data_IF_304205897998
#
_entry.id   IF_304205897998
#
_cell.length_a   1.000
_cell.length_b   1.000
_cell.length_c   1.000
_cell.angle_alpha   90.00
_cell.angle_beta   90.00
_cell.angle_gamma   90.00
#
_symmetry.space_group_name_H-M   'P 1'
#
loop_
_entity.id
_entity.type
_entity.pdbx_description
1 polymer ?
#
# COMPACT_ATOMS: atom_id res chain seq x y z
N UNK A 1 -5.78 -26.02 -7.49
CA UNK A 1 -5.49 -24.50 -7.08
C UNK A 1 -3.85 -24.95 -6.59
N UNK A 2 -2.60 -24.17 -7.57
CA UNK A 2 -1.57 -24.74 -7.32
C UNK A 2 -0.72 -22.93 -8.14
N UNK A 3 -0.21 -21.99 -7.11
CA UNK A 3 0.63 -20.83 -7.50
C UNK A 3 1.47 -20.54 -6.01
N UNK A 4 2.48 -19.88 -6.70
CA UNK A 4 3.48 -19.47 -5.66
C UNK A 4 3.58 -17.59 -6.50
N UNK A 5 3.27 -16.53 -5.59
CA UNK A 5 3.24 -15.02 -5.65
C UNK A 5 4.09 -14.57 -4.45
N UNK A 6 4.09 -12.88 -4.99
CA UNK A 6 4.36 -12.20 -3.61
C UNK A 6 3.36 -11.25 -3.17
N UNK A 7 2.94 -11.11 -1.70
CA UNK A 7 2.14 -10.58 -1.32
C UNK A 7 2.10 -10.07 0.11
N UNK A 8 1.38 -9.09 0.54
CA UNK A 8 1.94 -8.36 1.58
C UNK A 8 1.17 -8.77 2.88
N UNK A 9 1.84 -9.09 3.86
CA UNK A 9 0.34 -9.62 5.03
C UNK A 9 0.12 -8.61 5.97
N UNK A 10 -1.51 -8.38 6.16
CA UNK A 10 -1.90 -7.75 6.96
C UNK A 10 -2.31 -6.13 6.42
N UNK A 11 -2.25 -4.62 6.51
CA UNK A 11 -2.70 -3.66 5.82
C UNK A 11 -1.36 -3.65 4.53
N UNK A 12 -1.63 -3.35 4.01
CA UNK A 12 -0.67 -2.78 2.78
C UNK A 12 -0.37 -1.35 3.20
N UNK A 13 1.11 -0.93 4.28
CA UNK A 13 1.43 -0.10 4.32
C UNK A 13 2.77 0.01 3.59
N UNK A 14 2.81 1.23 2.91
CA UNK A 14 3.54 1.71 2.34
C UNK A 14 5.32 1.63 3.07
N UNK A 15 6.24 1.11 2.48
CA UNK A 15 7.22 0.44 2.94
C UNK A 15 7.24 -0.04 4.52
N UNK A 16 6.75 -1.25 3.97
CA UNK A 16 6.46 -2.57 4.86
C UNK A 16 7.54 -3.04 4.45
N UNK A 17 8.64 -3.96 4.73
CA UNK A 17 9.63 -4.95 4.80
C UNK A 17 8.49 -6.57 5.42
N UNK A 18 7.80 -6.24 4.43
CA UNK A 18 5.64 -7.31 4.54
C UNK A 18 5.64 -8.18 3.63
N UNK A 19 6.44 -7.85 2.82
CA UNK A 19 6.41 -8.77 1.72
C UNK A 19 6.71 -10.01 1.52
N UNK A 20 5.96 -11.02 1.61
CA UNK A 20 6.08 -12.54 1.89
C UNK A 20 5.39 -13.42 0.95
N UNK A 21 6.03 -14.59 -0.07
CA UNK A 21 5.56 -15.63 -0.94
C UNK A 21 4.36 -16.11 -0.45
N UNK A 22 3.44 -16.14 -1.23
CA UNK A 22 2.27 -16.81 -0.58
C UNK A 22 1.76 -17.35 -1.67
N UNK A 23 1.55 -18.95 -1.23
CA UNK A 23 1.58 -20.06 -2.18
C UNK A 23 0.90 -21.04 -2.03
N UNK A 24 0.05 -21.44 -2.79
CA UNK A 24 -1.52 -22.79 -3.04
C UNK A 24 -0.44 -24.01 -3.78
N UNK A 25 -0.29 -24.81 -2.59
CA UNK A 25 0.01 -26.22 -2.95
C UNK A 25 -0.28 -27.32 -2.01
N UNK A 26 -0.84 -28.31 -2.48
CA UNK A 26 -0.86 -30.02 -1.59
C UNK A 26 -1.70 -29.61 -0.71
N UNK A 27 -2.64 -29.06 -1.18
CA UNK A 27 -4.07 -28.61 -0.47
C UNK A 27 -4.31 -27.84 1.23
N UNK A 28 -2.67 -26.67 0.58
CA UNK A 28 -2.48 -26.15 1.91
C UNK A 28 -2.30 -24.55 1.08
N UNK A 29 -2.73 -23.46 2.05
CA UNK A 29 -2.62 -22.04 1.91
C UNK A 29 -1.55 -21.71 2.73
N UNK A 30 -0.05 -21.15 2.32
CA UNK A 30 0.73 -21.09 2.83
C UNK A 30 1.92 -19.60 2.86
N UNK A 31 1.58 -18.66 4.04
CA UNK A 31 2.31 -17.41 3.74
C UNK A 31 3.80 -17.53 5.12
N UNK A 32 4.79 -16.78 4.70
CA UNK A 32 5.94 -16.74 5.45
C UNK A 32 5.88 -15.35 6.36
N UNK A 33 5.16 -14.83 7.81
CA UNK A 33 4.83 -13.73 8.13
C UNK A 33 6.75 -12.80 8.31
N UNK A 34 7.06 -12.21 8.40
CA UNK A 34 8.12 -11.41 8.88
C UNK A 34 8.79 -11.47 10.19
N UNK A 35 7.49 -11.44 10.88
CA UNK A 35 7.72 -11.63 12.33
C UNK A 35 7.61 -12.58 13.32
N UNK A 36 7.34 -13.62 11.93
CA UNK A 36 7.74 -15.48 12.95
C UNK A 36 8.54 -16.18 12.00
N UNK A 37 8.89 -17.11 12.85
CA UNK A 37 10.15 -18.31 12.52
C UNK A 37 9.49 -19.08 11.87
N UNK A 38 8.11 -19.35 11.33
CA UNK A 38 7.57 -20.63 11.31
C UNK A 38 6.52 -19.62 9.63
N UNK A 39 6.74 -20.49 8.47
CA UNK A 39 5.36 -20.49 7.67
C UNK A 39 4.33 -20.80 8.38
N UNK A 40 3.50 -19.91 8.17
CA UNK A 40 1.89 -20.27 8.32
C UNK A 40 1.13 -21.47 7.20
N UNK A 41 0.78 -22.25 7.78
CA UNK A 41 0.14 -22.60 6.68
C UNK A 41 -1.25 -23.31 7.12
N UNK A 42 -1.86 -23.35 6.21
CA UNK A 42 -3.70 -23.12 6.54
C UNK A 42 -4.02 -24.57 5.45
N UNK A 43 -4.64 -25.24 6.27
CA UNK A 43 -5.12 -26.42 5.57
C UNK A 43 -6.88 -25.34 4.41
N UNK A 44 -6.41 -26.18 3.22
CA UNK A 44 -7.86 -25.14 2.77
C UNK A 44 -9.45 -25.77 2.83
N UNK A 45 -9.31 -27.14 3.84
CA UNK A 45 -10.53 -27.70 4.35
C UNK A 45 -10.88 -26.96 5.32
N UNK A 46 -9.87 -26.12 6.50
CA UNK A 46 -9.93 -25.58 7.24
C UNK A 46 -11.03 -23.78 6.78
N UNK A 47 -10.78 -23.57 5.34
CA UNK A 47 -10.85 -22.25 5.27
C UNK A 47 -12.68 -22.02 4.81
N UNK A 48 -13.34 -21.27 5.77
CA UNK A 48 -14.88 -21.11 5.91
C UNK A 48 -15.09 -19.91 5.18
N UNK A 49 -14.03 -19.17 4.58
CA UNK A 49 -14.04 -17.72 3.52
C UNK A 49 -13.39 -17.14 2.94
N UNK A 50 -13.51 -16.81 1.61
CA UNK A 50 -12.74 -15.95 0.92
C UNK A 50 -13.27 -14.99 0.41
N UNK A 51 -12.89 -13.31 0.78
CA UNK A 51 -13.48 -12.35 0.34
C UNK A 51 -12.08 -11.18 -0.27
N UNK A 52 -12.96 -10.39 -0.99
CA UNK A 52 -11.67 -9.80 -2.08
C UNK A 52 -12.29 -8.54 -1.93
N UNK A 53 -11.27 -7.41 -1.61
CA UNK A 53 -12.00 -6.16 -1.24
C UNK A 53 -10.60 -5.22 -2.84
N UNK A 54 -10.88 -4.34 -3.10
CA UNK A 54 -10.52 -3.40 -4.05
C UNK A 54 -10.30 -2.16 -3.18
N UNK A 55 -9.23 -2.08 -2.63
CA UNK A 55 -8.30 -0.92 -1.76
C UNK A 55 -8.02 -0.14 -2.74
N UNK A 56 -8.75 1.65 -2.81
CA UNK A 56 -8.29 2.53 -3.65
C UNK A 56 -7.91 3.84 -2.42
N UNK A 57 -7.33 3.26 -1.69
CA UNK A 57 -6.77 4.80 -0.33
C UNK A 57 -5.49 5.01 -0.90
N UNK A 58 -5.11 4.24 -1.85
CA UNK A 58 -3.55 4.98 -2.58
C UNK A 58 -3.90 6.38 -3.21
N UNK A 59 -4.86 6.25 -4.31
CA UNK A 59 -4.97 7.77 -4.44
C UNK A 59 -5.27 9.11 -3.77
N UNK A 60 -5.75 8.46 -2.67
CA UNK A 60 -5.42 9.98 -1.12
C UNK A 60 -4.17 10.27 -1.10
N UNK A 61 -3.04 9.20 -1.31
CA UNK A 61 -1.53 9.50 -1.06
C UNK A 61 -1.01 10.50 -2.23
N UNK A 62 -1.70 10.21 -3.59
CA UNK A 62 -1.28 11.24 -4.58
C UNK A 62 -1.50 12.49 -4.41
N UNK A 63 -3.18 12.66 -4.20
CA UNK A 63 -3.13 14.32 -3.31
C UNK A 63 -2.58 15.03 -2.86
N UNK A 64 -2.31 14.20 -1.87
CA UNK A 64 -1.90 14.77 -0.73
C UNK A 64 0.06 14.94 -1.02
N UNK A 65 0.89 13.99 -1.71
CA UNK A 65 1.66 13.90 -2.32
C UNK A 65 1.82 16.20 -3.01
N UNK A 66 0.93 15.94 -3.95
CA UNK A 66 1.12 16.93 -5.13
C UNK A 66 0.81 18.31 -4.15
N UNK A 67 -0.07 18.21 -3.08
CA UNK A 67 -0.02 19.14 -1.64
C UNK A 67 1.34 19.44 -1.60
N UNK A 68 1.99 18.50 -1.21
CA UNK A 68 3.41 18.81 -0.37
C UNK A 68 4.47 18.97 -1.56
N UNK A 69 4.00 18.72 -2.73
CA UNK A 69 4.89 19.29 -3.81
C UNK A 69 4.78 20.73 -3.89
N UNK A 70 3.53 21.33 -4.21
CA UNK A 70 3.40 22.66 -4.29
C UNK A 70 4.00 23.21 -3.05
N UNK A 71 3.48 23.26 -1.74
CA UNK A 71 4.19 23.67 -0.66
C UNK A 71 5.52 23.61 -0.52
N UNK A 72 5.79 22.94 -0.93
CA UNK A 72 7.82 22.94 -1.07
C UNK A 72 8.19 23.54 -2.24
N UNK A 73 8.07 23.77 -3.13
CA UNK A 73 8.19 24.27 -4.26
C UNK A 73 7.90 25.64 -3.86
N UNK A 74 6.72 26.11 -3.24
CA UNK A 74 6.93 27.73 -3.20
C UNK A 74 7.23 28.02 -1.30
N UNK A 75 7.84 27.30 -0.99
CA UNK A 75 9.35 27.48 0.64
C UNK A 75 9.96 27.64 -0.48
N UNK A 76 10.67 26.58 -1.41
CA UNK A 76 11.80 26.62 -1.88
C UNK A 76 11.95 27.95 -2.76
N UNK A 77 10.91 28.47 -3.50
CA UNK A 77 11.36 29.52 -4.47
C UNK A 77 11.22 30.50 -3.71
N UNK A 78 10.39 30.83 -2.58
CA UNK A 78 9.95 31.87 -1.80
C UNK A 78 11.66 31.77 -0.66
N UNK A 79 12.38 31.04 -0.25
CA UNK A 79 13.39 31.25 0.48
C UNK A 79 14.53 31.59 -0.53
N UNK A 80 14.28 31.29 -1.90
CA UNK A 80 15.45 31.47 -2.97
C UNK A 80 15.20 32.72 -3.57
N UNK A 81 14.55 33.52 -3.67
CA UNK A 81 13.74 34.69 -3.90
C UNK A 81 14.31 36.00 -3.33
N UNK A 82 13.93 35.53 -1.77
CA UNK A 82 14.04 36.43 -0.34
C UNK A 82 15.77 36.59 -0.75
N UNK A 83 16.87 35.29 -0.87
CA UNK A 83 18.01 35.54 -0.91
C UNK A 83 18.56 36.56 -1.86
N UNK A 84 18.17 35.76 -3.21
CA UNK A 84 18.68 36.65 -4.47
C UNK A 84 18.67 38.19 -4.49
N UNK A 85 16.66 38.73 -3.89
CA UNK A 85 16.48 40.16 -3.97
C UNK A 85 17.03 41.01 -2.53
N UNK A 86 18.26 40.15 -2.42
CA UNK A 86 18.77 40.78 -0.77
C UNK A 86 17.98 41.15 0.52
N UNK A 87 16.91 40.78 0.47
CA UNK A 87 15.43 40.53 1.65
C UNK A 87 16.15 40.17 3.01
N UNK A 88 17.07 38.93 2.82
CA UNK A 88 17.62 38.20 3.84
C UNK A 88 19.16 39.40 4.40
N UNK A 89 18.58 40.39 4.46
CA UNK A 89 19.53 41.36 5.22
C UNK A 89 20.31 41.12 7.15
N UNK A 90 18.98 40.47 7.90
CA UNK A 90 19.62 40.19 9.18
C UNK A 90 19.84 38.62 9.87
N UNK A 91 20.69 38.58 10.72
CA UNK A 91 20.68 37.28 11.46
C UNK A 91 19.29 36.57 12.07
N UNK A 92 18.48 37.59 12.15
CA UNK A 92 16.94 36.77 12.30
C UNK A 92 16.25 36.44 11.38
N UNK A 93 16.56 36.78 10.09
CA UNK A 93 16.29 36.35 8.07
C UNK A 93 16.89 35.16 8.29
N UNK A 94 18.36 35.37 8.54
CA UNK A 94 19.21 33.94 8.25
C UNK A 94 18.48 32.87 9.30
N UNK A 95 17.94 33.36 10.08
CA UNK A 95 17.62 32.03 11.25
C UNK A 95 16.07 31.51 10.21
N UNK A 96 15.34 32.38 10.14
CA UNK A 96 13.76 31.90 9.68
C UNK A 96 14.35 31.16 7.88
N UNK A 97 15.00 31.93 7.24
CA UNK A 97 14.88 31.17 5.98
C UNK A 97 15.72 29.66 6.11
N UNK A 98 16.70 29.38 7.08
CA UNK A 98 17.05 28.16 7.49
C UNK A 98 16.32 27.52 7.93
N UNK A 99 15.54 27.82 8.59
CA UNK A 99 13.80 27.23 9.63
C UNK A 99 13.56 26.26 8.46
N UNK A 100 12.79 27.66 7.37
CA UNK A 100 11.42 27.27 6.39
C UNK A 100 12.43 26.46 5.78
N UNK A 101 13.44 26.34 5.04
CA UNK A 101 14.64 25.52 4.31
C UNK A 101 14.56 23.80 4.47
N UNK A 102 14.53 23.64 6.16
CA UNK A 102 14.49 22.54 6.78
C UNK A 102 12.89 21.81 6.21
N UNK A 103 11.69 22.80 6.30
CA UNK A 103 10.44 22.57 6.10
C UNK A 103 10.24 22.21 4.57
N UNK A 104 11.27 23.12 3.53
CA UNK A 104 11.00 22.81 2.30
C UNK A 104 11.64 21.47 1.70
N UNK A 105 13.15 21.09 2.85
CA UNK A 105 13.93 20.16 2.19
C UNK A 105 12.70 18.57 2.45
N UNK A 106 12.21 18.61 4.27
CA UNK A 106 11.20 17.61 4.79
C UNK A 106 10.06 17.39 3.55
N UNK A 107 9.40 18.52 3.25
CA UNK A 107 8.28 18.46 1.99
C UNK A 107 8.74 17.91 1.17
N UNK A 108 10.22 18.29 0.43
CA UNK A 108 10.52 17.81 -0.54
C UNK A 108 10.57 16.14 -0.74
N UNK A 109 10.85 15.33 0.39
CA UNK A 109 11.49 14.13 0.90
C UNK A 109 9.53 13.90 0.92
N UNK A 110 8.89 13.97 1.71
CA UNK A 110 7.36 13.70 2.13
C UNK A 110 6.94 13.55 0.61
N UNK A 111 7.31 14.47 -0.68
CA UNK A 111 6.51 15.02 -1.74
C UNK A 111 6.67 13.31 -2.74
N UNK A 112 8.31 13.55 -2.69
CA UNK A 112 9.31 12.10 -3.28
C UNK A 112 8.47 10.53 -2.92
N UNK A 113 8.15 10.54 -1.47
CA UNK A 113 7.68 9.24 -0.75
C UNK A 113 6.01 9.20 -1.23
N UNK A 114 5.47 10.28 -1.55
CA UNK A 114 4.24 10.22 -1.83
C UNK A 114 3.65 9.87 -3.66
N UNK A 115 4.91 10.25 -4.10
CA UNK A 115 4.71 10.70 -5.56
C UNK A 115 5.47 9.99 -6.53
N UNK A 116 6.72 9.49 -5.60
CA UNK A 116 7.98 8.42 -6.74
C UNK A 116 7.10 7.24 -6.84
N UNK A 117 5.63 6.79 -6.32
CA UNK A 117 5.47 5.46 -6.15
C UNK A 117 4.31 5.09 -7.32
N UNK A 118 3.84 4.48 -8.00
CA UNK A 118 2.63 4.41 -8.67
C UNK A 118 1.65 4.34 -7.86
N UNK A 119 0.31 4.65 -8.88
CA UNK A 119 -0.96 5.13 -7.60
C UNK A 119 -1.49 3.64 -7.71
N UNK A 120 -1.28 2.68 -7.04
CA UNK A 120 -1.85 1.01 -7.00
C UNK A 120 -2.88 1.01 -6.24
N UNK A 121 -3.80 0.25 -7.45
CA UNK A 121 -4.29 -0.05 -6.92
C UNK A 121 -3.95 -1.55 -6.26
N UNK A 122 -4.71 -1.74 -4.80
CA UNK A 122 -4.15 -2.97 -4.35
C UNK A 122 -5.79 -3.86 -3.96
N UNK A 123 -5.37 -5.42 -4.02
CA UNK A 123 -6.71 -6.49 -4.09
C UNK A 123 -6.01 -7.18 -2.49
N UNK A 124 -7.42 -6.20 -1.43
CA UNK A 124 -7.01 -7.22 -0.45
C UNK A 124 -7.85 -8.48 0.16
N UNK A 125 -7.12 -9.40 -0.09
CA UNK A 125 -7.85 -11.21 0.29
C UNK A 125 -7.94 -11.60 1.24
N UNK A 126 -9.04 -11.99 2.02
CA UNK A 126 -9.36 -12.13 3.69
C UNK A 126 -9.33 -13.73 3.27
N UNK A 127 -8.81 -14.33 4.22
CA UNK A 127 -8.83 -15.70 4.33
C UNK A 127 -9.47 -16.01 5.88
N UNK A 128 -10.82 -16.91 5.57
CA UNK A 128 -11.09 -16.73 7.16
C UNK A 128 -11.24 -18.15 7.51
N UNK A 129 -10.57 -18.73 8.74
CA UNK A 129 -10.88 -20.11 9.18
C UNK A 129 -11.51 -19.78 10.54
N UNK A 130 -11.78 -21.20 11.28
CA UNK A 130 -12.57 -21.11 13.01
C UNK A 130 -11.56 -20.22 13.75
N UNK A 131 -10.36 -20.18 13.45
CA UNK A 131 -9.57 -19.78 14.30
C UNK A 131 -9.57 -18.42 14.34
N UNK A 132 -9.20 -17.70 13.41
CA UNK A 132 -9.12 -16.84 12.42
C UNK A 132 -9.29 -16.04 11.52
N UNK A 133 -9.04 -14.91 11.01
CA UNK A 133 -8.81 -14.00 9.68
C UNK A 133 -7.66 -14.00 9.27
N UNK A 134 -7.20 -14.29 8.07
CA UNK A 134 -5.74 -13.94 7.52
C UNK A 134 -5.87 -12.95 6.52
N UNK A 135 -4.86 -11.71 6.67
CA UNK A 135 -5.31 -10.97 4.91
C UNK A 135 -3.71 -10.81 4.45
N UNK A 136 -4.42 -10.62 3.16
CA UNK A 136 -3.19 -10.89 2.40
C UNK A 136 -3.00 -9.22 1.61
N UNK A 137 -2.81 -8.78 0.86
CA UNK A 137 -2.30 -7.59 0.21
C UNK A 137 -1.64 -7.54 -1.99
N UNK A 138 -2.00 -7.52 -2.15
CA UNK A 138 -1.34 -7.51 -3.71
C UNK A 138 -1.52 -6.72 -4.42
N UNK A 139 -0.79 -6.26 -5.26
CA UNK A 139 -0.77 -4.80 -6.53
C UNK A 139 -1.66 -5.27 -7.60
N UNK A 140 -2.65 -4.61 -8.09
CA UNK A 140 -3.60 -5.17 -9.12
C UNK A 140 -2.73 -5.25 -10.42
N UNK A 141 -1.76 -4.28 -10.73
CA UNK A 141 -0.50 -4.27 -11.32
C UNK A 141 0.13 -5.37 -11.63
N UNK A 142 0.23 -6.67 -10.54
CA UNK A 142 0.95 -7.66 -10.31
C UNK A 142 0.27 -8.83 -10.89
N UNK A 143 0.48 -9.37 -12.01
CA UNK A 143 -0.43 -9.69 -12.98
C UNK A 143 -0.44 -11.37 -11.84
N UNK A 144 0.95 -11.67 -11.39
CA UNK A 144 0.79 -13.32 -10.92
C UNK A 144 0.50 -13.35 -9.64
N UNK A 145 0.14 -12.24 -9.07
CA UNK A 145 -1.21 -12.13 -7.82
C UNK A 145 -2.43 -12.02 -8.16
N UNK A 146 -2.69 -11.59 -9.21
CA UNK A 146 -4.40 -11.38 -9.98
C UNK A 146 -4.15 -12.64 -10.28
N UNK A 147 -3.38 -13.19 -10.90
CA UNK A 147 -3.85 -14.96 -11.38
C UNK A 147 -3.90 -15.60 -10.30
N UNK A 148 -3.16 -15.94 -9.17
CA UNK A 148 -3.59 -16.13 -8.19
C UNK A 148 -4.79 -15.90 -7.32
N UNK A 149 -5.07 -14.62 -7.31
CA UNK A 149 -6.83 -14.14 -7.17
C UNK A 149 -7.80 -14.97 -7.74
N UNK A 150 -7.45 -15.11 -8.74
CA UNK A 150 -8.36 -16.29 -10.14
C UNK A 150 -8.48 -17.37 -9.57
N UNK A 151 -7.41 -18.00 -9.50
CA UNK A 151 -7.21 -19.48 -9.36
C UNK A 151 -7.88 -19.69 -7.99
N UNK A 152 -7.85 -18.42 -6.80
CA UNK A 152 -8.63 -18.98 -5.41
C UNK A 152 -10.41 -18.79 -5.54
N UNK A 153 -10.63 -17.66 -7.18
CA UNK A 153 -11.98 -17.85 -7.34
C UNK A 153 -12.51 -19.04 -7.52
N UNK A 154 -11.35 -19.67 -8.77
CA UNK A 154 -12.28 -20.61 -9.18
C UNK A 154 -11.49 -22.18 -8.48
N UNK A 155 -11.23 -21.70 -7.23
CA UNK A 155 -11.65 -22.94 -6.36
C UNK A 155 -13.08 -23.28 -5.69
N UNK A 156 -12.67 -24.56 -5.06
CA UNK A 156 -13.84 -25.24 -4.46
C UNK A 156 -13.78 -24.70 -2.82
N UNK A 157 -13.50 -23.53 -2.19
CA UNK A 157 -13.29 -22.93 -1.49
C UNK A 157 -14.55 -21.69 -1.34
N UNK A 158 -15.57 -21.67 -0.47
CA UNK A 158 -16.08 -20.37 0.01
C UNK A 158 -16.01 -19.32 -0.23
N UNK A 159 -15.79 -18.63 -1.94
CA UNK A 159 -15.50 -17.42 -2.09
C UNK A 159 -16.86 -16.64 -2.19
N UNK A 160 -16.76 -15.66 -1.35
CA UNK A 160 -17.76 -14.50 -1.61
C UNK A 160 -17.29 -13.25 -2.04
N UNK A 161 -17.73 -13.12 -3.29
CA UNK A 161 -16.99 -11.82 -4.10
C UNK A 161 -18.21 -10.56 -3.70
N UNK A 162 -18.24 -10.03 -2.18
CA UNK A 162 -18.96 -9.09 -1.81
C UNK A 162 -18.16 -7.97 -2.16
N UNK A 163 -18.45 -7.53 -3.00
CA UNK A 163 -18.18 -6.09 -3.40
C UNK A 163 -19.14 -5.05 -3.06
N UNK A 164 -19.65 -4.28 -2.39
CA UNK A 164 -20.81 -3.95 -1.61
C UNK A 164 -21.22 -3.01 -2.59
N UNK A 165 -20.03 -2.31 -3.98
CA UNK A 165 -20.65 -1.34 -5.26
C UNK A 165 -20.92 -2.51 -6.22
N UNK A 166 -20.62 -3.67 -6.04
CA UNK A 166 -21.51 -4.43 -7.40
C UNK A 166 -22.39 -4.52 -7.17
N UNK A 167 -22.54 -5.67 -5.78
CA UNK A 167 -23.77 -5.49 -5.49
C UNK A 167 -25.05 -4.43 -5.70
N UNK A 168 -24.76 -3.33 -5.62
CA UNK A 168 -25.76 -2.40 -5.94
C UNK A 168 -25.82 -2.06 -7.35
N UNK A 169 -25.54 -2.22 -8.04
CA UNK A 169 -25.40 -2.42 -9.48
C UNK A 169 -25.99 -3.53 -10.08
N UNK A 170 -26.61 -4.47 -9.41
CA UNK A 170 -27.09 -5.89 -9.74
C UNK A 170 -28.39 -5.87 -9.22
N UNK A 171 -29.01 -4.94 -9.03
CA UNK A 171 -30.36 -4.54 -8.55
C UNK A 171 -31.14 -3.66 -9.45
#
# INVERSE_FOLDING_TARGET
>A
MNFSTEAHVGEYVVNSERTVSFTAADGELSYAPPSEDAPVSIPVGDVTGVEFDRNTAFLRHTFLGLFFLLLSLVLTVGIVAAVYLGQVETRTDIAFAGFFGLFAVGGWNVTYGLLSRSNREVIDVYITTEERTHVLCGELADAEFVDACAELVDSDLPATNRNPKLEAELE
#
